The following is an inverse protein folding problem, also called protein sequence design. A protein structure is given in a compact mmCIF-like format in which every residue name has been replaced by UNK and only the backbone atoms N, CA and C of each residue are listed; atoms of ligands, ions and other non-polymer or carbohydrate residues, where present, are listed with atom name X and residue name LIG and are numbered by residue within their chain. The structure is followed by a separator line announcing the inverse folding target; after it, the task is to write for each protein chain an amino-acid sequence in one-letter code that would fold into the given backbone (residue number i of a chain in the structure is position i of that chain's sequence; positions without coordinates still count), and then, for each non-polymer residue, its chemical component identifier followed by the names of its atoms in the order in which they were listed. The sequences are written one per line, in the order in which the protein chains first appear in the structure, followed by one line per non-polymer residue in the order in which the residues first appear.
data_IF_347288459725
#
_entry.id   IF_347288459725
#
_cell.length_a   1.000
_cell.length_b   1.000
_cell.length_c   1.000
_cell.angle_alpha   90.00
_cell.angle_beta   90.00
_cell.angle_gamma   90.00
#
_symmetry.space_group_name_H-M   'P 1'
#
loop_
_entity.id
_entity.type
_entity.pdbx_description
1 polymer ?
#
# COMPACT_ATOMS: atom_id res chain seq x y z
N UNK A 1 -63.79 29.45 24.36
CA UNK A 1 -64.91 28.61 23.49
C UNK A 1 -64.57 28.36 22.15
N UNK A 2 -63.51 27.84 21.59
CA UNK A 2 -63.43 27.46 19.86
C UNK A 2 -62.51 26.32 20.25
N UNK A 3 -62.49 25.32 20.44
CA UNK A 3 -63.44 24.24 19.00
C UNK A 3 -62.29 24.12 17.69
N UNK A 4 -61.39 23.03 18.17
CA UNK A 4 -60.96 22.33 17.05
C UNK A 4 -61.69 22.13 15.59
N UNK A 5 -60.72 22.28 14.23
CA UNK A 5 -61.59 21.69 13.07
C UNK A 5 -60.47 21.42 11.69
N UNK A 6 -60.16 19.99 11.59
CA UNK A 6 -59.99 19.35 10.71
C UNK A 6 -58.93 19.81 10.01
N UNK A 7 -58.02 18.45 10.00
CA UNK A 7 -57.16 18.08 8.61
C UNK A 7 -58.09 17.84 7.30
N UNK A 8 -57.41 18.16 6.32
CA UNK A 8 -58.42 17.52 4.99
C UNK A 8 -57.49 16.84 4.23
N UNK A 9 -57.39 15.87 4.12
CA UNK A 9 -56.22 14.58 3.22
C UNK A 9 -57.05 15.37 2.20
N UNK A 10 -55.77 15.66 1.15
CA UNK A 10 -56.09 15.58 -0.79
C UNK A 10 -55.30 14.55 -0.61
N UNK A 11 -56.36 13.44 -1.23
CA UNK A 11 -56.04 12.28 -2.57
C UNK A 11 -56.20 12.91 -3.97
N UNK A 12 -55.05 13.22 -4.25
CA UNK A 12 -55.14 13.17 -6.25
C UNK A 12 -54.74 11.94 -6.76
N UNK A 13 -55.73 11.78 -7.87
CA UNK A 13 -56.03 10.00 -8.69
C UNK A 13 -55.59 10.30 -9.18
N UNK A 14 -55.05 8.84 -9.55
CA UNK A 14 -53.92 7.79 -10.31
C UNK A 14 -54.78 8.39 -11.98
N UNK A 15 -54.20 8.75 -12.52
CA UNK A 15 -54.33 9.03 -13.80
C UNK A 15 -54.26 7.30 -14.56
N UNK A 16 -55.08 6.74 -15.38
CA UNK A 16 -54.90 5.34 -16.24
C UNK A 16 -54.39 5.42 -17.49
N UNK A 17 -53.91 6.41 -17.67
CA UNK A 17 -53.57 6.33 -19.56
C UNK A 17 -52.27 6.50 -19.92
N UNK A 18 -51.06 6.34 -18.98
CA UNK A 18 -50.18 6.42 -19.52
C UNK A 18 -49.46 4.97 -19.95
N UNK A 19 -49.51 4.08 -21.11
CA UNK A 19 -49.45 3.03 -21.42
C UNK A 19 -47.74 3.81 -22.59
N UNK A 20 -46.76 2.90 -22.74
CA UNK A 20 -45.81 2.59 -23.72
C UNK A 20 -44.70 3.10 -23.23
N UNK A 21 -43.70 2.45 -24.14
CA UNK A 21 -43.56 0.97 -24.48
C UNK A 21 -42.51 -0.21 -23.96
N UNK A 22 -42.85 -1.74 -23.91
CA UNK A 22 -42.00 -2.23 -23.47
C UNK A 22 -41.07 -2.22 -24.42
N UNK A 23 -39.76 -2.25 -24.62
CA UNK A 23 -38.80 -2.11 -25.50
C UNK A 23 -37.40 -1.67 -25.49
N UNK A 24 -37.09 -0.65 -25.03
CA UNK A 24 -35.78 -0.10 -24.73
C UNK A 24 -34.45 -1.16 -24.15
N UNK A 25 -33.59 -1.61 -25.22
CA UNK A 25 -32.52 -2.22 -24.95
C UNK A 25 -31.89 -2.68 -23.62
N UNK A 26 -31.78 -3.83 -23.43
CA UNK A 26 -30.83 -4.00 -22.37
C UNK A 26 -29.64 -3.50 -22.49
N UNK A 27 -28.78 -1.92 -22.48
CA UNK A 27 -27.44 -2.47 -22.87
C UNK A 27 -26.71 -2.44 -22.14
N UNK A 28 -26.03 -4.10 -22.42
CA UNK A 28 -25.28 -4.84 -21.82
C UNK A 28 -24.17 -3.68 -21.57
N UNK A 29 -23.93 -3.24 -20.35
CA UNK A 29 -23.17 -2.07 -19.86
C UNK A 29 -21.79 -2.96 -19.19
N UNK A 30 -20.81 -3.00 -20.86
CA UNK A 30 -19.95 -3.50 -20.46
C UNK A 30 -18.97 -2.61 -19.26
N UNK A 31 -17.94 -3.39 -18.15
CA UNK A 31 -17.84 -2.34 -17.10
C UNK A 31 -16.87 -2.17 -18.22
N UNK A 32 -16.80 -0.48 -17.34
CA UNK A 32 -15.49 0.03 -18.74
C UNK A 32 -14.49 -0.38 -17.44
N UNK A 33 -13.55 -1.41 -17.94
CA UNK A 33 -12.56 -1.62 -18.34
C UNK A 33 -11.27 -0.60 -18.46
N UNK A 34 -11.45 0.72 -17.45
CA UNK A 34 -10.51 1.55 -17.86
C UNK A 34 -9.80 1.37 -16.40
N UNK A 35 -8.33 0.94 -17.07
CA UNK A 35 -7.40 0.95 -15.74
C UNK A 35 -6.97 2.18 -15.45
N UNK A 36 -7.43 2.32 -14.04
CA UNK A 36 -7.02 3.85 -13.63
C UNK A 36 -6.22 3.95 -13.74
N UNK A 37 -5.89 5.61 -14.29
CA UNK A 37 -4.96 5.96 -14.27
C UNK A 37 -4.60 6.77 -12.66
N UNK A 38 -3.91 5.74 -12.26
CA UNK A 38 -3.47 5.83 -10.62
C UNK A 38 -3.17 7.37 -10.32
N UNK A 39 -3.37 8.16 -9.30
CA UNK A 39 -2.85 9.79 -8.93
C UNK A 39 -1.45 8.94 -8.05
N UNK A 40 -0.37 9.57 -8.36
CA UNK A 40 0.38 9.21 -7.55
C UNK A 40 0.32 8.35 -6.05
N UNK A 41 -0.44 9.56 -5.15
CA UNK A 41 -0.98 8.76 -3.88
C UNK A 41 -1.59 7.17 -4.05
N UNK A 42 -2.19 6.88 -4.85
CA UNK A 42 -2.48 5.44 -5.28
C UNK A 42 -1.81 4.25 -5.51
N UNK A 43 -0.43 4.35 -5.73
CA UNK A 43 0.58 3.39 -5.62
C UNK A 43 1.31 3.65 -4.44
N UNK A 44 1.56 4.74 -4.15
CA UNK A 44 2.36 4.74 -2.68
C UNK A 44 1.46 4.21 -1.36
N UNK A 45 -0.02 4.13 -1.83
CA UNK A 45 -1.04 3.28 -0.72
C UNK A 45 -0.65 1.85 -1.23
N UNK A 46 -0.72 1.49 -2.20
CA UNK A 46 -0.35 -0.19 -2.72
C UNK A 46 1.17 -0.71 -2.23
N UNK A 47 2.15 0.37 -2.03
CA UNK A 47 3.34 -0.10 -2.13
C UNK A 47 3.76 -0.39 -0.79
N UNK A 48 2.58 0.62 0.03
CA UNK A 48 3.11 0.27 1.44
C UNK A 48 2.52 -0.64 2.26
N UNK A 49 1.08 -1.11 1.42
CA UNK A 49 0.70 -2.57 2.05
C UNK A 49 1.70 -3.79 1.35
N UNK A 50 2.04 -3.30 0.70
CA UNK A 50 3.00 -4.71 0.00
C UNK A 50 4.29 -4.67 0.90
N UNK A 51 5.00 -4.00 0.83
CA UNK A 51 6.23 -3.38 1.68
C UNK A 51 5.69 -3.62 3.32
N UNK A 52 4.87 -3.76 4.03
CA UNK A 52 4.61 -3.76 5.19
C UNK A 52 3.65 -5.78 5.24
N UNK A 53 3.47 -5.85 4.15
CA UNK A 53 3.82 -7.41 3.88
C UNK A 53 4.27 -8.24 3.85
N UNK A 54 5.25 -8.12 2.83
CA UNK A 54 6.95 -8.41 3.05
C UNK A 54 7.41 -8.11 4.31
N UNK A 55 7.88 -7.28 5.03
CA UNK A 55 8.42 -7.03 6.66
C UNK A 55 7.89 -8.38 6.98
N UNK A 56 6.51 -7.61 7.17
CA UNK A 56 5.71 -9.16 8.45
C UNK A 56 6.47 -10.22 8.50
N UNK A 57 6.23 -10.89 6.83
CA UNK A 57 6.49 -12.32 6.55
C UNK A 57 7.88 -12.42 6.96
N UNK A 58 8.91 -11.51 6.39
CA UNK A 58 10.18 -11.53 6.77
C UNK A 58 10.12 -11.43 8.51
N UNK A 59 10.03 -10.73 9.47
CA UNK A 59 10.24 -10.53 10.07
C UNK A 59 9.89 -12.28 10.81
N UNK A 60 8.50 -12.55 10.76
CA UNK A 60 8.17 -14.07 11.06
C UNK A 60 9.57 -14.88 10.96
N UNK A 61 10.27 -15.06 9.64
CA UNK A 61 10.85 -16.20 9.22
C UNK A 61 12.42 -15.76 10.14
N UNK A 62 12.68 -14.49 10.10
CA UNK A 62 13.50 -13.67 10.97
C UNK A 62 13.73 -14.50 12.85
N UNK A 63 12.61 -13.93 13.26
CA UNK A 63 12.64 -14.19 14.27
C UNK A 63 12.78 -16.42 14.43
N UNK A 64 12.90 -16.70 13.72
CA UNK A 64 12.60 -17.94 13.76
C UNK A 64 14.46 -18.61 13.40
N UNK A 65 14.43 -17.43 12.69
CA UNK A 65 16.07 -18.17 12.45
C UNK A 65 17.13 -17.10 13.28
N UNK A 66 17.01 -16.16 14.26
CA UNK A 66 17.42 -15.83 14.90
C UNK A 66 17.24 -16.82 16.84
N UNK A 67 16.23 -17.99 16.63
CA UNK A 67 16.15 -18.68 17.81
C UNK A 67 17.01 -20.04 17.75
N UNK A 68 17.56 -20.36 16.05
CA UNK A 68 18.42 -20.92 16.32
C UNK A 68 19.36 -21.12 16.63
N UNK A 69 19.80 -19.53 16.46
CA UNK A 69 21.46 -19.21 17.14
C UNK A 69 21.53 -19.79 18.67
N UNK A 70 20.59 -19.69 18.98
CA UNK A 70 20.31 -20.27 20.94
C UNK A 70 20.79 -21.44 21.26
N UNK A 71 20.00 -22.24 19.82
CA UNK A 71 20.02 -23.87 20.21
C UNK A 71 21.17 -25.05 20.03
N UNK A 72 21.44 -24.26 18.52
CA UNK A 72 22.44 -24.55 18.10
C UNK A 72 24.11 -24.62 17.66
N UNK A 73 24.98 -23.89 17.47
CA UNK A 73 25.86 -23.12 17.11
C UNK A 73 26.42 -23.97 15.88
N UNK A 74 26.79 -25.05 15.94
CA UNK A 74 27.59 -25.71 14.45
C UNK A 74 26.37 -25.53 13.79
N UNK A 75 24.75 -26.41 14.01
CA UNK A 75 24.25 -26.19 12.65
C UNK A 75 24.21 -24.87 12.12
N UNK A 76 24.07 -23.88 12.75
CA UNK A 76 24.34 -22.44 12.66
C UNK A 76 25.21 -22.19 11.50
N UNK A 77 26.57 -22.28 11.85
CA UNK A 77 27.68 -22.32 10.95
C UNK A 77 27.09 -23.14 9.44
N UNK A 78 26.59 -23.98 9.55
CA UNK A 78 26.45 -25.28 7.80
C UNK A 78 25.20 -24.07 7.17
N UNK A 79 23.93 -23.53 7.64
CA UNK A 79 23.30 -22.75 6.98
C UNK A 79 23.68 -21.25 6.81
N UNK A 80 24.64 -20.95 7.74
CA UNK A 80 24.62 -19.51 7.60
C UNK A 80 25.97 -19.29 6.13
N UNK A 81 26.81 -20.55 5.43
CA UNK A 81 27.45 -20.26 4.02
C UNK A 81 26.00 -20.54 3.00
N UNK A 82 25.09 -21.03 3.61
CA UNK A 82 24.07 -21.29 2.32
C UNK A 82 23.40 -19.85 1.57
N UNK A 83 23.38 -18.88 3.02
CA UNK A 83 23.03 -17.57 2.84
C UNK A 83 24.32 -16.27 1.98
N UNK A 84 25.04 -16.71 1.60
CA UNK A 84 26.63 -15.70 1.21
C UNK A 84 26.49 -16.16 -0.17
N UNK A 85 25.10 -15.91 -0.46
CA UNK A 85 24.55 -16.14 -2.46
C UNK A 85 24.67 -14.42 -2.98
N UNK A 86 24.84 -14.24 -4.00
CA UNK A 86 24.44 -13.02 -4.69
C UNK A 86 22.78 -13.18 -4.80
N UNK A 87 22.10 -13.87 -4.77
CA UNK A 87 20.73 -13.64 -5.01
C UNK A 87 20.43 -13.44 -3.37
N UNK A 88 20.97 -13.76 -2.19
CA UNK A 88 20.46 -13.50 -1.03
C UNK A 88 20.76 -11.76 -1.21
N UNK A 89 22.14 -11.20 -1.50
CA UNK A 89 22.47 -10.20 -1.48
C UNK A 89 21.41 -8.84 -2.27
N UNK A 90 20.78 -9.72 -3.56
CA UNK A 90 19.61 -9.01 -4.26
C UNK A 90 18.29 -8.99 -2.91
N UNK A 91 17.90 -9.95 -2.62
CA UNK A 91 16.77 -9.78 -1.62
C UNK A 91 17.23 -9.18 -0.04
N UNK A 92 18.69 -8.84 -0.04
CA UNK A 92 18.78 -8.03 1.13
C UNK A 92 18.60 -6.59 1.15
N UNK A 93 18.51 -6.40 -0.39
CA UNK A 93 18.77 -4.95 -1.13
C UNK A 93 16.87 -4.43 -1.04
N UNK A 94 16.38 -5.31 -1.59
CA UNK A 94 15.00 -5.07 -1.78
C UNK A 94 14.63 -5.25 -0.51
N UNK A 95 14.57 -5.85 0.92
CA UNK A 95 14.48 -5.81 2.05
C UNK A 95 14.89 -4.40 2.69
N UNK A 96 16.06 -3.72 2.38
CA UNK A 96 16.07 -2.84 3.18
C UNK A 96 15.33 -1.21 1.99
N UNK A 97 15.16 -1.73 0.66
CA UNK A 97 14.25 -0.94 0.00
C UNK A 97 12.80 -0.73 0.43
N UNK A 98 12.09 -2.13 1.09
CA UNK A 98 11.06 -1.94 1.30
C UNK A 98 10.82 -1.84 3.04
N UNK A 99 11.68 -1.86 3.78
CA UNK A 99 11.82 -1.19 4.80
C UNK A 99 12.13 0.28 5.17
N UNK A 100 12.61 0.88 4.29
CA UNK A 100 13.13 2.23 4.16
C UNK A 100 11.36 3.06 3.46
N UNK A 101 11.14 2.44 2.29
CA UNK A 101 9.61 2.85 1.37
C UNK A 101 8.83 2.74 2.76
N UNK A 102 8.32 1.68 3.71
CA UNK A 102 7.64 1.33 4.47
C UNK A 102 7.37 2.55 5.38
N UNK A 103 8.56 2.85 6.08
CA UNK A 103 8.86 3.69 6.95
C UNK A 103 8.83 5.16 6.73
N UNK A 104 9.31 5.35 5.93
CA UNK A 104 9.06 6.62 5.27
C UNK A 104 7.66 7.67 4.52
N UNK A 105 6.88 6.41 4.12
CA UNK A 105 5.89 6.76 3.75
C UNK A 105 4.88 6.46 5.14
N UNK A 106 4.75 5.59 5.63
CA UNK A 106 4.02 5.70 7.11
C UNK A 106 4.52 7.18 7.79
N UNK A 107 5.67 7.03 8.05
CA UNK A 107 5.63 9.31 8.69
C UNK A 107 4.69 10.16 7.95
N UNK A 108 4.41 10.10 6.11
CA UNK A 108 3.62 10.45 5.42
C UNK A 108 2.23 10.47 5.55
N UNK A 109 1.57 9.24 5.93
CA UNK A 109 0.47 9.01 6.32
C UNK A 109 0.06 9.41 8.10
N UNK A 110 0.86 9.46 8.63
CA UNK A 110 1.13 9.71 10.15
C UNK A 110 0.86 11.74 10.16
N UNK A 111 1.54 12.06 9.39
CA UNK A 111 1.60 13.79 9.15
C UNK A 111 0.18 14.26 8.25
N UNK A 112 -0.02 13.34 7.56
CA UNK A 112 -1.54 13.11 6.46
C UNK A 112 -2.48 13.55 7.78
N UNK A 113 -2.71 12.74 8.67
CA UNK A 113 -3.56 12.29 10.08
C UNK A 113 -3.60 13.04 10.91
N UNK A 114 -2.75 13.78 11.52
CA UNK A 114 -2.13 14.61 12.63
C UNK A 114 -2.42 15.81 12.12
N UNK A 115 -1.99 16.36 11.17
CA UNK A 115 -1.92 17.88 10.70
C UNK A 115 -2.81 18.47 10.20
N UNK A 116 -3.65 19.41 10.42
CA UNK A 116 -4.55 19.71 9.13
C UNK A 116 -4.75 20.35 8.35
N UNK A 117 -3.24 21.11 7.84
CA UNK A 117 -2.62 21.36 6.69
C UNK A 117 -2.12 19.87 5.74
N UNK A 118 -2.17 19.18 6.31
CA UNK A 118 -1.25 17.55 5.52
C UNK A 118 -2.07 17.23 4.31
N UNK A 119 -3.54 17.30 4.46
CA UNK A 119 -4.21 17.12 2.92
C UNK A 119 -3.70 18.27 1.90
N UNK A 120 -3.12 19.48 2.02
CA UNK A 120 -2.51 20.16 1.13
C UNK A 120 -1.51 20.48 0.72
N UNK A 121 -0.52 19.50 1.58
CA UNK A 121 0.80 19.33 1.20
C UNK A 121 1.25 17.91 0.74
N UNK A 122 0.07 16.79 0.37
CA UNK A 122 0.37 15.33 0.02
C UNK A 122 0.98 15.06 -0.86
N UNK A 123 1.26 16.00 -2.13
CA UNK A 123 2.33 15.94 -3.47
C UNK A 123 3.63 16.32 -2.81
N UNK A 124 3.81 17.58 -2.10
CA UNK A 124 4.50 18.10 -1.97
C UNK A 124 5.55 16.79 -0.81
N UNK A 125 5.42 16.13 0.16
CA UNK A 125 5.42 15.32 1.32
C UNK A 125 5.45 14.24 0.05
N UNK A 126 4.80 13.45 -0.97
CA UNK A 126 5.00 12.59 -1.72
C UNK A 126 6.38 12.55 -2.49
N UNK A 127 6.67 13.72 -3.01
CA UNK A 127 8.20 13.93 -3.41
C UNK A 127 9.24 14.05 -2.57
N UNK A 128 9.02 14.50 -1.21
CA UNK A 128 10.36 14.84 -0.41
C UNK A 128 10.09 12.76 0.19
N UNK A 129 9.35 12.71 0.42
CA UNK A 129 9.08 11.00 0.82
C UNK A 129 10.56 9.82 -0.56
N UNK A 130 10.22 10.45 -1.85
CA UNK A 130 10.46 10.27 -3.06
C UNK A 130 12.01 10.22 -3.03
N UNK A 131 12.28 11.48 -2.83
CA UNK A 131 13.87 12.17 -2.71
C UNK A 131 14.88 11.10 -1.30
N UNK A 132 13.61 11.71 -0.25
CA UNK A 132 14.92 10.89 0.73
C UNK A 132 15.14 9.66 0.47
N UNK A 133 14.06 8.70 -0.06
CA UNK A 133 14.09 7.31 0.14
C UNK A 133 15.39 6.89 -1.13
N UNK A 134 15.46 7.44 -2.30
CA UNK A 134 16.76 7.66 -2.94
C UNK A 134 17.77 8.00 -2.86
N UNK A 135 18.31 8.92 -1.79
CA UNK A 135 18.86 9.65 -1.11
C UNK A 135 19.61 8.56 -0.08
N UNK A 136 18.95 7.51 0.88
CA UNK A 136 18.90 6.71 1.49
C UNK A 136 19.32 5.14 0.48
N UNK A 137 18.36 4.85 -0.28
CA UNK A 137 18.69 3.89 -1.12
C UNK A 137 19.87 3.76 -1.72
N UNK A 138 20.04 5.24 -2.55
CA UNK A 138 21.55 4.89 -3.88
C UNK A 138 22.78 4.39 -3.15
N UNK A 139 23.06 4.89 -2.26
CA UNK A 139 24.78 5.04 -1.44
C UNK A 139 24.48 3.40 -0.33
N UNK A 140 23.04 3.05 -0.10
CA UNK A 140 22.83 1.39 0.39
C UNK A 140 22.89 0.20 -0.88
N UNK A 141 22.66 1.00 -2.20
CA UNK A 141 23.13 -0.32 -2.87
C UNK A 141 24.05 0.10 -3.60
N UNK A 142 25.08 0.92 -3.39
CA UNK A 142 26.55 1.28 -3.98
C UNK A 142 27.37 0.18 -2.81
N UNK A 143 27.06 0.77 -1.87
CA UNK A 143 28.05 -0.26 -0.76
C UNK A 143 27.90 -1.91 -0.39
N UNK A 144 26.39 -2.13 -1.13
CA UNK A 144 25.89 -3.66 -0.88
C UNK A 144 26.32 -4.34 -1.99
N UNK A 145 26.73 -3.88 -3.44
CA UNK A 145 27.54 -4.00 -4.77
C UNK A 145 28.93 -4.02 -4.24
N UNK A 146 29.73 -3.46 -4.06
CA UNK A 146 31.16 -3.02 -3.46
C UNK A 146 31.44 -4.37 -2.86
N UNK A 147 30.58 -4.32 -1.77
CA UNK A 147 30.97 -5.82 -0.63
C UNK A 147 30.81 -7.31 -1.57
N UNK A 148 29.49 -7.06 -2.29
CA UNK A 148 28.91 -8.03 -3.36
C UNK A 148 29.92 -8.63 -3.77
N UNK A 149 31.21 -7.61 -4.83
CA UNK A 149 31.69 -7.83 -5.58
C UNK A 149 32.98 -8.15 -5.07
N UNK A 150 33.15 -8.05 -3.90
CA UNK A 150 34.56 -8.06 -3.34
C UNK A 150 34.36 -9.55 -2.86
N UNK A 151 33.33 -10.19 -2.74
CA UNK A 151 33.43 -11.48 -2.11
C UNK A 151 33.26 -12.61 -3.41
N UNK A 152 33.19 -12.57 -4.53
CA UNK A 152 33.31 -12.71 -5.66
C UNK A 152 34.80 -13.19 -5.97
N UNK A 153 35.81 -12.36 -6.13
CA UNK A 153 37.39 -12.31 -6.46
C UNK A 153 38.31 -13.12 -5.44
#
# INVERSE_FOLDING_TARGET
MAVFKEVRTTATPADPTVSRPVGESARKRRPPRTLYRGDPGMWSWVLHRISGATIFFFLFVHVLDATMLRVNPQTYNAVLSSYKTPIVGLMEYGLVAAVGFHGLNGIRIALIDFWSEGPRYQRLMLWAVGVIFLLLLVPAGVVISIHMWEHFR
#
